data_IF_416511342559
#
_entry.id   IF_416511342559
#
_cell.length_a   1.000
_cell.length_b   1.000
_cell.length_c   1.000
_cell.angle_alpha   90.00
_cell.angle_beta   90.00
_cell.angle_gamma   90.00
#
_symmetry.space_group_name_H-M   'P 1'
#
loop_
_entity.id
_entity.type
_entity.pdbx_description
1 polymer ?
#
# COMPACT_ATOMS: atom_id res chain seq x y z
N UNK A 1 -19.58 -0.08 17.58
CA UNK A 1 -18.84 -0.94 18.00
C UNK A 1 -18.69 -1.24 19.68
N UNK A 2 -18.66 -1.80 19.93
CA UNK A 2 -18.63 -2.19 22.09
C UNK A 2 -17.18 -2.15 22.28
N UNK A 3 -16.61 -1.85 23.31
CA UNK A 3 -14.90 -1.91 23.50
C UNK A 3 -14.47 -3.22 23.00
N UNK A 4 -15.17 -4.11 23.47
CA UNK A 4 -14.77 -5.45 23.27
C UNK A 4 -14.67 -6.29 21.81
N UNK A 5 -15.74 -5.43 20.67
CA UNK A 5 -15.52 -5.92 19.59
C UNK A 5 -14.99 -5.01 18.83
N UNK A 6 -14.04 -4.22 19.32
CA UNK A 6 -13.59 -3.35 18.65
C UNK A 6 -11.61 -4.15 19.57
N UNK A 7 -11.64 -4.72 20.64
CA UNK A 7 -10.36 -4.95 20.98
C UNK A 7 -10.35 -6.83 20.04
N UNK A 8 -11.33 -7.25 19.95
CA UNK A 8 -11.47 -8.53 18.96
C UNK A 8 -11.07 -8.17 17.69
N UNK A 9 -11.73 -6.68 16.64
CA UNK A 9 -10.51 -6.40 15.66
C UNK A 9 -9.63 -6.05 15.48
N UNK A 10 -9.36 -5.42 16.32
CA UNK A 10 -7.72 -4.91 16.59
C UNK A 10 -6.78 -5.80 16.89
N UNK A 11 -7.35 -6.84 17.22
CA UNK A 11 -6.35 -8.34 17.89
C UNK A 11 -7.11 -9.30 17.66
N UNK A 12 -7.16 -9.84 16.80
CA UNK A 12 -8.38 -10.62 16.08
C UNK A 12 -7.30 -12.55 17.25
N UNK A 13 -8.57 -13.75 17.76
CA UNK A 13 -8.29 -14.82 17.76
C UNK A 13 -7.48 -15.46 16.32
N UNK A 14 -6.43 -15.96 16.29
CA UNK A 14 -5.75 -16.79 15.26
C UNK A 14 -5.60 -18.47 15.79
N UNK A 15 -5.97 -19.20 15.30
CA UNK A 15 -6.02 -20.55 14.98
C UNK A 15 -5.44 -21.99 14.10
N UNK A 16 -5.90 -22.54 14.31
CA UNK A 16 -5.72 -23.58 13.26
C UNK A 16 -6.27 -23.93 11.85
N UNK A 17 -7.39 -23.03 11.48
CA UNK A 17 -8.21 -22.61 10.84
C UNK A 17 -7.96 -21.91 10.26
N UNK A 18 -7.08 -20.53 10.63
CA UNK A 18 -6.30 -19.37 9.81
C UNK A 18 -5.07 -20.04 9.36
N UNK A 19 -5.12 -19.96 7.93
CA UNK A 19 -3.89 -19.99 6.74
C UNK A 19 -2.64 -19.38 7.43
N UNK A 20 -1.54 -20.53 7.47
CA UNK A 20 -0.12 -20.30 7.75
C UNK A 20 -0.24 -20.47 9.35
N UNK A 21 -1.25 -20.81 10.33
CA UNK A 21 -1.00 -20.92 11.73
C UNK A 21 -0.89 -22.06 11.92
N UNK A 22 -0.13 -22.67 12.89
CA UNK A 22 0.27 -24.25 12.88
C UNK A 22 -0.94 -24.94 13.52
N UNK A 23 -1.22 -26.54 13.00
CA UNK A 23 -2.26 -26.71 13.16
C UNK A 23 -2.56 -27.61 14.71
N UNK A 24 -1.40 -27.77 15.57
CA UNK A 24 -1.41 -28.57 16.84
C UNK A 24 -1.11 -27.67 17.77
N UNK A 25 -1.07 -26.00 17.57
CA UNK A 25 -1.02 -25.35 18.45
C UNK A 25 -2.16 -24.19 19.04
N UNK A 26 -2.77 -24.42 20.65
CA UNK A 26 -3.89 -23.39 20.55
C UNK A 26 -4.01 -21.86 20.11
N UNK A 27 -5.19 -21.99 19.91
CA UNK A 27 -5.64 -20.09 19.23
C UNK A 27 -4.51 -19.08 20.37
N UNK A 28 -3.98 -18.14 19.49
CA UNK A 28 -3.32 -17.12 20.22
C UNK A 28 -4.07 -15.52 19.53
N UNK A 29 -4.00 -14.56 20.67
CA UNK A 29 -4.03 -13.67 20.18
C UNK A 29 -3.06 -13.07 19.12
N UNK A 30 -3.61 -12.25 17.93
CA UNK A 30 -2.77 -11.49 17.01
C UNK A 30 -1.44 -10.99 17.88
N UNK A 31 -1.62 -10.19 19.05
CA UNK A 31 -0.21 -9.48 19.73
C UNK A 31 0.56 -10.65 20.88
N UNK A 32 -0.12 -11.75 20.55
CA UNK A 32 0.42 -12.72 21.33
C UNK A 32 1.72 -13.88 20.51
N UNK A 33 1.49 -13.76 19.55
CA UNK A 33 1.88 -14.39 18.30
C UNK A 33 3.64 -14.38 18.81
N UNK A 34 4.41 -13.46 19.01
CA UNK A 34 5.23 -13.03 19.51
C UNK A 34 6.08 -13.66 20.35
N UNK A 35 5.13 -13.85 21.68
CA UNK A 35 5.81 -14.57 22.67
C UNK A 35 5.55 -16.26 22.31
N UNK A 36 5.10 -16.96 21.20
CA UNK A 36 5.43 -18.34 20.92
C UNK A 36 6.85 -18.80 20.98
N UNK A 37 7.49 -18.00 20.56
CA UNK A 37 9.13 -18.69 19.97
C UNK A 37 9.11 -19.41 19.08
N UNK A 38 8.45 -18.97 18.17
CA UNK A 38 8.49 -19.95 16.52
C UNK A 38 9.22 -19.34 15.80
N UNK A 39 9.80 -20.20 15.26
CA UNK A 39 11.00 -19.94 13.66
C UNK A 39 10.30 -20.65 12.28
N UNK A 40 10.46 -19.56 11.19
CA UNK A 40 9.80 -20.24 10.07
C UNK A 40 10.73 -21.18 9.30
N UNK A 41 11.86 -20.85 10.28
CA UNK A 41 13.30 -21.78 9.31
C UNK A 41 13.53 -23.07 10.33
N UNK A 42 12.72 -22.82 11.22
CA UNK A 42 12.54 -24.33 11.93
C UNK A 42 11.70 -25.37 11.95
N UNK A 43 10.88 -24.97 11.09
CA UNK A 43 9.33 -25.48 10.66
C UNK A 43 8.28 -25.60 11.71
N UNK A 44 8.46 -24.65 12.60
CA UNK A 44 7.28 -24.14 13.65
C UNK A 44 6.13 -24.17 13.02
N UNK A 45 6.08 -23.36 11.62
CA UNK A 45 5.07 -22.92 11.08
C UNK A 45 5.07 -23.55 9.41
N UNK A 46 3.53 -23.81 9.30
CA UNK A 46 3.58 -24.79 7.86
C UNK A 46 3.49 -23.88 6.84
N UNK A 47 3.78 -24.18 5.88
CA UNK A 47 4.11 -23.51 4.28
C UNK A 47 3.23 -24.23 2.96
N UNK A 48 2.27 -23.03 2.12
CA UNK A 48 2.99 -21.71 2.28
C UNK A 48 2.79 -21.07 3.07
N UNK A 49 3.95 -19.89 3.28
CA UNK A 49 3.88 -18.87 4.29
C UNK A 49 4.21 -17.69 3.91
N UNK A 50 2.82 -16.14 4.28
CA UNK A 50 3.82 -14.64 3.44
C UNK A 50 4.20 -14.36 5.08
N UNK A 51 5.33 -13.26 5.03
CA UNK A 51 5.44 -13.17 6.29
C UNK A 51 6.63 -11.79 6.40
N UNK A 52 6.60 -10.85 6.96
CA UNK A 52 6.84 -9.45 7.05
C UNK A 52 8.79 -9.58 7.88
N UNK A 53 9.55 -8.94 6.91
CA UNK A 53 10.66 -8.73 7.64
C UNK A 53 10.62 -7.28 8.70
N UNK A 54 11.26 -7.16 9.77
CA UNK A 54 10.91 -6.17 10.95
C UNK A 54 12.15 -5.43 10.44
N UNK A 55 13.18 -5.42 10.51
CA UNK A 55 14.42 -4.69 10.51
C UNK A 55 14.16 -3.72 9.40
N UNK A 56 13.20 -4.40 7.87
CA UNK A 56 13.37 -3.70 6.58
C UNK A 56 11.72 -2.53 6.72
N UNK A 57 11.05 -3.27 7.60
CA UNK A 57 10.05 -2.41 7.40
C UNK A 57 9.81 -1.47 8.49
N UNK A 58 10.68 -1.46 9.78
CA UNK A 58 11.18 -0.17 10.42
C UNK A 58 11.85 0.74 9.72
N UNK A 59 12.82 0.32 9.30
CA UNK A 59 13.94 0.85 7.92
C UNK A 59 12.84 1.86 6.94
N UNK A 60 12.09 1.15 6.35
CA UNK A 60 11.18 1.91 5.49
C UNK A 60 9.96 3.20 6.54
N UNK A 61 9.77 2.45 7.28
CA UNK A 61 8.77 3.70 7.60
C UNK A 61 9.90 4.58 8.31
N UNK A 62 10.99 4.44 8.84
CA UNK A 62 11.89 5.95 9.16
C UNK A 62 12.31 6.60 7.49
N UNK A 63 12.82 6.07 6.66
CA UNK A 63 13.45 6.05 5.53
C UNK A 63 12.18 7.32 4.78
N UNK A 64 10.83 7.23 4.97
CA UNK A 64 9.85 7.74 4.00
C UNK A 64 9.61 8.72 5.14
N UNK A 65 9.45 8.75 6.38
CA UNK A 65 9.68 9.74 7.17
C UNK A 65 10.12 11.01 6.97
N UNK A 66 11.66 10.32 6.96
CA UNK A 66 13.14 11.25 6.88
C UNK A 66 12.64 12.07 5.58
N UNK A 67 12.19 11.35 4.64
CA UNK A 67 12.26 11.99 3.10
C UNK A 67 11.28 12.93 3.23
N UNK A 68 9.97 12.70 3.55
CA UNK A 68 8.96 13.79 3.61
C UNK A 68 9.46 15.17 4.39
N UNK A 69 9.26 14.40 5.39
CA UNK A 69 10.37 16.06 6.16
C UNK A 69 11.60 16.84 5.71
N UNK A 70 12.14 16.45 5.17
CA UNK A 70 13.12 17.13 4.09
C UNK A 70 12.78 17.84 2.63
N UNK A 71 11.18 17.27 2.14
CA UNK A 71 10.63 17.60 1.04
C UNK A 71 9.94 18.86 2.04
N UNK A 72 10.17 19.18 3.22
CA UNK A 72 8.64 19.56 3.85
C UNK A 72 7.43 19.50 3.94
N UNK A 73 6.64 18.65 3.39
CA UNK A 73 5.40 17.76 3.41
C UNK A 73 5.37 17.22 4.27
N UNK A 74 4.06 16.15 4.31
CA UNK A 74 3.76 15.28 4.95
C UNK A 74 3.31 13.90 4.45
N UNK A 75 2.90 12.59 4.94
CA UNK A 75 2.52 11.25 4.41
C UNK A 75 1.44 11.03 5.18
N UNK A 76 0.45 10.79 4.18
CA UNK A 76 -0.84 10.02 4.18
C UNK A 76 -1.03 8.85 3.60
N UNK A 77 -0.22 7.86 4.01
CA UNK A 77 -0.21 6.68 3.16
C UNK A 77 -1.49 5.87 2.86
N UNK A 78 -1.03 4.98 2.01
CA UNK A 78 -2.50 4.62 0.99
C UNK A 78 -2.81 3.07 2.11
N UNK A 79 -3.53 3.07 2.97
CA UNK A 79 -3.33 2.01 3.72
C UNK A 79 -4.58 0.56 2.91
N UNK A 80 -4.94 0.79 1.87
CA UNK A 80 -5.09 -0.34 0.77
C UNK A 80 -4.26 -1.26 0.47
N UNK A 81 -2.87 -0.95 0.94
CA UNK A 81 -1.82 -1.80 0.49
C UNK A 81 -1.68 -3.36 1.53
N UNK A 82 -2.03 -3.12 2.99
CA UNK A 82 -1.80 -3.88 3.98
C UNK A 82 -3.45 -4.42 4.79
N UNK A 83 -4.63 -2.84 4.27
CA UNK A 83 -5.57 -3.47 5.22
C UNK A 83 -5.73 -3.64 6.76
N UNK A 84 -3.61 -3.61 7.34
CA UNK A 84 -3.82 -3.96 8.62
C UNK A 84 -3.66 -2.82 9.40
N UNK A 85 -4.49 -3.20 10.69
CA UNK A 85 -4.63 -1.91 11.57
C UNK A 85 -3.09 -1.95 12.64
N UNK A 86 -2.60 -2.91 12.78
CA UNK A 86 -1.01 -2.82 12.96
C UNK A 86 0.14 -1.99 12.02
N UNK A 87 -0.15 -2.51 11.19
CA UNK A 87 1.03 -1.37 10.31
C UNK A 87 0.28 -0.02 10.04
N UNK A 88 -0.78 0.23 10.55
CA UNK A 88 -1.80 1.70 10.57
C UNK A 88 -1.05 2.28 11.24
N UNK A 89 -0.88 1.60 12.22
CA UNK A 89 -0.44 2.14 13.58
C UNK A 89 1.12 2.77 13.80
N UNK A 90 1.65 2.06 13.17
CA UNK A 90 2.97 1.69 12.87
C UNK A 90 3.24 3.13 12.42
N UNK A 91 2.62 3.29 11.06
CA UNK A 91 2.90 4.31 10.52
C UNK A 91 2.51 5.66 10.56
N UNK A 92 1.35 6.17 11.55
CA UNK A 92 0.91 6.84 12.59
C UNK A 92 1.73 7.55 13.51
N UNK A 93 2.04 6.68 14.06
CA UNK A 93 3.35 6.76 15.44
C UNK A 93 4.73 7.06 14.63
N UNK A 94 4.90 6.88 13.61
CA UNK A 94 6.05 7.44 12.39
C UNK A 94 6.46 8.84 12.09
N UNK A 95 5.09 8.88 12.37
CA UNK A 95 4.41 10.41 11.95
C UNK A 95 3.77 10.84 10.82
N UNK A 96 3.12 9.86 10.29
CA UNK A 96 1.98 9.82 9.13
C UNK A 96 1.14 10.65 9.16
N UNK A 97 1.00 11.90 8.68
CA UNK A 97 -0.38 13.08 9.13
C UNK A 97 -1.76 12.25 9.32
N UNK A 98 -1.97 11.28 8.52
CA UNK A 98 -3.13 10.75 8.41
C UNK A 98 -3.09 9.20 7.32
N UNK A 99 -4.16 8.75 6.87
CA UNK A 99 -4.04 7.62 6.34
C UNK A 99 -4.75 7.95 5.02
N UNK A 100 -4.82 7.20 3.79
CA UNK A 100 -5.45 7.03 2.63
C UNK A 100 -5.77 5.77 2.50
N UNK A 101 -7.22 6.00 1.74
CA UNK A 101 -8.73 5.00 1.56
C UNK A 101 -8.58 4.68 -0.08
N UNK A 102 -9.28 3.51 -0.54
CA UNK A 102 -9.67 3.63 -1.64
C UNK A 102 -11.46 3.92 -1.59
N UNK A 103 -12.33 3.23 -0.06
CA UNK A 103 -13.22 2.89 0.18
C UNK A 103 -13.82 3.30 1.21
N UNK A 104 -15.35 3.56 1.72
CA UNK A 104 -16.00 4.03 3.03
C UNK A 104 -15.83 2.58 3.98
N UNK A 105 -15.39 1.60 3.62
CA UNK A 105 -14.92 0.08 4.12
C UNK A 105 -13.97 0.00 4.74
N UNK A 106 -12.66 0.23 3.47
CA UNK A 106 -11.47 0.36 4.10
C UNK A 106 -11.02 1.84 5.33
N UNK A 107 -12.12 2.69 4.98
CA UNK A 107 -11.66 3.68 5.72
C UNK A 107 -12.36 3.81 7.10
N UNK A 108 -13.49 2.76 7.74
CA UNK A 108 -14.18 2.54 8.98
C UNK A 108 -12.43 1.53 9.83
N UNK A 109 -12.47 1.16 8.77
CA UNK A 109 -10.74 -0.17 9.51
C UNK A 109 -9.72 1.14 9.83
N UNK A 110 -9.46 1.92 8.86
CA UNK A 110 -8.21 2.95 9.21
C UNK A 110 -9.04 3.66 10.89
N UNK A 111 -9.79 3.74 10.69
CA UNK A 111 -10.91 4.91 11.86
C UNK A 111 -10.40 4.18 13.04
N UNK A 112 -11.05 2.85 12.91
CA UNK A 112 -11.20 1.63 14.19
C UNK A 112 -9.57 1.16 14.70
N UNK A 113 -8.76 1.56 13.51
CA UNK A 113 -7.11 1.48 13.98
C UNK A 113 -6.94 2.69 14.70
N UNK A 114 -7.63 3.89 14.52
CA UNK A 114 -6.84 4.81 15.04
C UNK A 114 -6.77 6.14 14.54
N UNK A 115 -6.79 6.07 13.01
CA UNK A 115 -6.89 7.02 12.33
C UNK A 115 -7.96 8.48 12.47
N UNK A 116 -7.02 9.96 12.66
CA UNK A 116 -8.17 10.55 13.10
C UNK A 116 -8.25 11.96 11.53
N UNK A 117 -7.19 11.47 10.80
CA UNK A 117 -6.99 12.39 9.28
C UNK A 117 -7.21 11.72 8.21
N UNK A 118 -8.61 11.54 7.55
CA UNK A 118 -8.07 10.64 6.33
C UNK A 118 -8.60 11.18 5.27
N UNK A 119 -8.15 10.61 3.75
CA UNK A 119 -8.56 10.96 2.28
C UNK A 119 -9.04 9.18 2.00
N UNK A 120 -10.27 9.43 1.43
CA UNK A 120 -10.62 8.40 0.34
C UNK A 120 -10.21 9.20 -1.41
N UNK A 121 -9.42 8.36 -1.84
CA UNK A 121 -8.59 8.36 -2.81
C UNK A 121 -9.52 8.23 -3.75
N UNK A 122 -10.59 8.37 -3.97
CA UNK A 122 -11.94 7.60 -4.93
C UNK A 122 -13.25 9.12 -4.51
N UNK A 123 -13.93 8.80 -5.74
CA UNK A 123 -15.09 9.59 -5.56
C UNK A 123 -16.17 8.77 -5.15
N UNK A 124 -17.05 9.27 -4.12
CA UNK A 124 -18.33 8.45 -3.12
C UNK A 124 -19.46 8.87 -3.73
N UNK A 125 -19.96 8.25 -4.66
CA UNK A 125 -21.27 7.89 -4.85
C UNK A 125 -22.56 7.68 -4.30
N UNK A 126 -22.29 6.52 -3.26
CA UNK A 126 -23.70 5.79 -3.34
C UNK A 126 -24.18 6.49 -1.37
N UNK A 127 -25.50 6.39 -2.15
CA UNK A 127 -26.34 6.82 -0.39
C UNK A 127 -25.65 5.92 1.14
N UNK A 128 -25.36 4.75 0.56
CA UNK A 128 -24.88 4.10 2.21
C UNK A 128 -23.40 4.70 2.11
N UNK A 129 -22.62 4.49 1.09
CA UNK A 129 -20.99 5.33 1.75
C UNK A 129 -21.28 6.75 2.20
N UNK A 130 -21.91 7.64 1.71
CA UNK A 130 -22.27 8.63 1.89
C UNK A 130 -22.72 8.74 3.43
N UNK A 131 -23.93 8.00 4.14
CA UNK A 131 -24.32 7.71 5.19
C UNK A 131 -23.01 7.05 6.40
N UNK A 132 -22.75 6.19 5.80
CA UNK A 132 -21.32 5.71 6.13
C UNK A 132 -20.37 6.98 6.88
N UNK A 133 -20.09 7.77 6.07
CA UNK A 133 -19.09 8.84 6.69
C UNK A 133 -19.48 9.94 7.25
N UNK A 134 -21.00 10.18 7.42
CA UNK A 134 -21.67 11.28 8.23
C UNK A 134 -21.16 10.28 9.97
N UNK A 135 -21.51 8.91 9.57
CA UNK A 135 -21.57 8.42 11.05
C UNK A 135 -20.26 8.06 11.50
N UNK A 136 -19.13 7.97 10.62
CA UNK A 136 -18.32 8.23 11.18
C UNK A 136 -17.85 9.59 11.60
N UNK A 137 -18.19 10.41 11.19
CA UNK A 137 -17.91 11.71 11.25
C UNK A 137 -18.79 12.21 13.11
N UNK A 138 -20.07 11.99 12.92
CA UNK A 138 -20.37 12.39 14.55
C UNK A 138 -19.93 10.90 15.46
N UNK A 139 -19.38 9.54 14.95
CA UNK A 139 -19.40 8.96 16.36
C UNK A 139 -17.69 9.29 16.74
N UNK A 140 -17.00 10.01 16.17
CA UNK A 140 -15.64 10.25 16.48
C UNK A 140 -15.45 12.37 16.08
N UNK A 141 -14.90 12.42 17.04
CA UNK A 141 -14.92 14.01 17.25
C UNK A 141 -13.83 13.99 16.72
N UNK A 142 -13.23 15.53 15.96
CA UNK A 142 -12.12 15.81 15.45
C UNK A 142 -11.76 14.55 14.34
N UNK A 143 -12.23 13.73 13.90
CA UNK A 143 -12.39 12.98 12.69
C UNK A 143 -12.31 13.64 11.20
N UNK A 144 -11.74 14.04 10.71
CA UNK A 144 -11.38 14.66 9.22
C UNK A 144 -11.61 13.36 7.82
N UNK A 145 -12.30 13.83 7.09
CA UNK A 145 -12.62 12.63 6.01
C UNK A 145 -12.75 13.61 5.37
N UNK A 146 -11.47 13.19 3.46
CA UNK A 146 -12.12 13.82 2.42
C UNK A 146 -12.13 13.35 1.46
N UNK A 147 -12.90 13.66 0.31
CA UNK A 147 -12.66 12.40 -0.38
C UNK A 147 -12.92 13.50 -2.05
N UNK A 148 -12.65 12.52 -3.11
CA UNK A 148 -12.42 13.37 -4.69
C UNK A 148 -13.65 13.36 -4.95
N UNK A 149 -13.58 14.38 -6.00
CA UNK A 149 -14.91 15.25 -6.35
C UNK A 149 -13.98 15.74 -8.22
N UNK A 150 -14.66 14.94 -9.11
CA UNK A 150 -14.03 15.40 -10.34
C UNK A 150 -15.07 16.07 -11.59
N UNK A 151 -16.58 15.95 -11.09
CA UNK A 151 -17.65 16.25 -11.79
C UNK A 151 -18.69 16.71 -11.32
N UNK A 152 -19.46 17.55 -11.92
CA UNK A 152 -20.79 17.99 -11.21
C UNK A 152 -22.06 16.99 -11.52
N UNK A 153 -21.61 15.96 -11.93
CA UNK A 153 -23.11 14.79 -12.09
C UNK A 153 -22.33 14.50 -10.72
N UNK A 154 -21.30 14.22 -9.70
CA UNK A 154 -20.59 13.54 -8.66
C UNK A 154 -21.70 14.50 -7.48
N UNK A 155 -21.06 15.86 -7.81
CA UNK A 155 -21.75 17.25 -7.17
C UNK A 155 -23.01 16.77 -6.78
N UNK A 156 -23.74 16.68 -7.98
CA UNK A 156 -25.70 16.51 -7.82
C UNK A 156 -26.02 15.72 -6.94
N UNK A 157 -25.40 14.36 -6.76
CA UNK A 157 -25.73 13.44 -6.36
C UNK A 157 -25.39 13.94 -4.79
N UNK A 158 -24.26 14.32 -4.35
CA UNK A 158 -24.38 14.98 -3.03
C UNK A 158 -25.10 15.42 -2.62
N UNK A 159 -25.60 16.94 -3.59
CA UNK A 159 -26.31 17.90 -2.97
C UNK A 159 -27.68 17.56 -2.88
N UNK A 160 -27.88 16.21 -3.49
CA UNK A 160 -29.36 15.34 -3.56
C UNK A 160 -29.69 14.72 -1.98
N UNK A 161 -28.56 14.16 -2.00
CA UNK A 161 -28.22 13.54 -0.87
C UNK A 161 -28.52 14.22 0.63
N UNK A 162 -27.88 15.48 0.27
CA UNK A 162 -27.63 16.00 1.56
C UNK A 162 -29.17 16.73 2.11
N UNK A 163 -29.79 17.05 0.46
CA UNK A 163 -31.23 17.63 0.77
C UNK A 163 -32.06 16.41 1.28
N UNK A 164 -32.09 15.04 1.32
CA UNK A 164 -32.51 14.37 2.04
C UNK A 164 -32.32 14.07 3.05
N UNK A 165 -31.29 14.24 3.89
CA UNK A 165 -30.42 14.49 5.17
C UNK A 165 -30.43 15.35 5.68
N UNK A 166 -31.70 16.12 5.95
CA UNK A 166 -31.38 17.18 7.09
C UNK A 166 -30.35 17.37 8.12
N UNK A 167 -29.53 18.10 8.33
CA UNK A 167 -28.54 17.70 9.48
C UNK A 167 -27.23 17.28 9.21
N UNK A 168 -26.98 16.90 7.83
CA UNK A 168 -25.85 16.13 7.51
C UNK A 168 -24.87 17.99 7.81
N UNK A 169 -23.64 17.08 8.00
CA UNK A 169 -22.28 17.81 7.70
C UNK A 169 -21.53 18.20 6.41
N UNK A 170 -21.37 19.13 6.05
CA UNK A 170 -20.36 19.31 4.92
C UNK A 170 -19.69 18.49 4.80
N UNK A 171 -19.42 17.70 3.33
CA UNK A 171 -18.56 16.73 3.30
C UNK A 171 -17.00 17.45 2.49
N UNK A 172 -16.03 17.29 3.25
CA UNK A 172 -14.70 17.83 3.06
C UNK A 172 -14.01 17.06 1.63
N UNK A 173 -13.79 17.66 0.60
CA UNK A 173 -13.56 17.32 -0.97
C UNK A 173 -12.46 18.08 -1.31
N UNK A 174 -11.62 17.00 -2.00
CA UNK A 174 -10.28 17.70 -3.27
C UNK A 174 -11.11 17.26 -4.30
N UNK A 175 -10.44 18.33 -5.24
CA UNK A 175 -10.91 18.72 -6.96
C UNK A 175 -9.94 17.69 -7.39
N UNK A 176 -9.89 16.93 -7.86
CA UNK A 176 -9.13 15.93 -8.74
C UNK A 176 -8.74 16.39 -9.79
N UNK A 177 -7.59 16.34 -10.50
CA UNK A 177 -6.99 16.38 -11.55
C UNK A 177 -6.56 15.24 -12.43
N UNK A 178 -6.92 14.60 -13.24
CA UNK A 178 -7.07 13.43 -14.37
C UNK A 178 -5.88 13.75 -15.51
N UNK A 179 -5.37 13.13 -16.05
CA UNK A 179 -4.63 12.96 -17.54
C UNK A 179 -5.56 12.21 -18.71
N UNK A 180 -5.40 12.96 -19.81
CA UNK A 180 -6.63 12.35 -20.86
C UNK A 180 -6.05 11.21 -21.08
N UNK A 181 -6.97 10.41 -21.33
CA UNK A 181 -6.88 8.30 -21.59
C UNK A 181 -6.47 7.65 -20.53
N UNK A 182 -6.60 8.78 -19.46
CA UNK A 182 -6.09 7.93 -17.79
C UNK A 182 -7.59 7.71 -17.00
N UNK A 183 -7.45 7.53 -16.16
CA UNK A 183 -8.53 6.95 -15.00
C UNK A 183 -9.97 7.90 -14.75
N UNK A 184 -9.38 8.73 -13.44
CA UNK A 184 -10.67 9.78 -13.09
C UNK A 184 -10.23 11.24 -13.43
N UNK A 185 -10.49 12.38 -12.55
CA UNK A 185 -10.36 13.65 -12.43
C UNK A 185 -10.76 14.72 -13.71
N UNK A 186 -10.57 15.90 -13.80
CA UNK A 186 -10.82 17.01 -14.36
C UNK A 186 -9.52 16.93 -15.46
N UNK A 187 -10.05 17.27 -16.85
CA UNK A 187 -9.16 16.90 -18.23
C UNK A 187 -8.63 18.08 -18.30
N UNK A 188 -9.51 19.55 -18.30
CA UNK A 188 -8.80 20.48 -18.81
C UNK A 188 -8.98 21.92 -17.23
N UNK A 189 -8.20 22.76 -17.56
CA UNK A 189 -8.29 23.57 -16.86
C UNK A 189 -9.85 24.45 -16.55
N UNK A 190 -10.31 24.96 -17.42
CA UNK A 190 -11.49 24.89 -17.60
C UNK A 190 -13.01 24.43 -16.89
N UNK A 191 -12.72 23.03 -17.28
CA UNK A 191 -13.59 21.65 -16.31
C UNK A 191 -13.35 22.14 -14.74
N UNK A 192 -11.85 21.75 -14.39
CA UNK A 192 -11.97 21.78 -12.95
C UNK A 192 -11.95 23.71 -12.25
N UNK A 193 -11.72 24.59 -12.89
CA UNK A 193 -12.08 26.00 -12.36
C UNK A 193 -14.16 25.97 -12.40
N UNK A 194 -14.60 25.03 -13.25
CA UNK A 194 -16.17 25.12 -13.35
C UNK A 194 -16.63 24.32 -12.37
N UNK A 195 -15.88 23.23 -11.94
CA UNK A 195 -16.14 22.18 -10.86
C UNK A 195 -16.06 23.14 -9.39
N UNK A 196 -14.74 24.07 -9.12
CA UNK A 196 -14.42 24.58 -8.22
C UNK A 196 -15.40 25.63 -7.51
N UNK A 197 -15.79 26.16 -8.43
CA UNK A 197 -17.09 27.50 -8.58
C UNK A 197 -17.92 27.04 -8.13
N UNK A 198 -18.58 25.47 -8.59
CA UNK A 198 -19.75 25.33 -8.12
C UNK A 198 -19.71 24.33 -6.63
N UNK A 199 -18.29 23.44 -6.19
CA UNK A 199 -17.92 23.16 -4.58
C UNK A 199 -18.30 24.41 -4.00
N UNK A 200 -17.76 25.31 -4.54
CA UNK A 200 -17.82 26.50 -4.03
C UNK A 200 -19.05 27.16 -3.13
N UNK A 201 -20.30 27.10 -4.23
CA UNK A 201 -21.63 27.16 -4.24
C UNK A 201 -22.26 26.40 -3.34
N UNK A 202 -21.69 25.28 -3.04
CA UNK A 202 -22.91 24.02 -2.59
C UNK A 202 -22.59 24.47 -0.66
N UNK A 203 -23.50 24.23 -0.70
CA UNK A 203 -23.47 23.63 1.24
C UNK A 203 -23.20 22.27 2.06
N UNK A 204 -22.96 21.75 0.48
CA UNK A 204 -23.34 19.83 1.04
C UNK A 204 -21.79 19.70 1.05
N UNK A 205 -20.70 20.73 0.53
CA UNK A 205 -19.25 19.90 0.13
C UNK A 205 -18.91 21.91 0.69
N UNK A 206 -17.18 21.08 0.77
CA UNK A 206 -16.20 22.27 1.45
C UNK A 206 -15.13 21.90 0.35
N UNK A 207 -15.08 22.62 -0.38
CA UNK A 207 -13.15 22.66 -0.87
C UNK A 207 -12.40 22.69 -0.37
N UNK A 208 -11.27 21.67 -0.16
CA UNK A 208 -10.42 21.90 0.75
C UNK A 208 -8.69 21.53 0.40
N UNK A 209 -9.02 21.47 -0.55
CA UNK A 209 -7.47 21.10 -1.82
C UNK A 209 -7.85 20.84 -2.95
N UNK A 210 -6.84 19.90 -3.94
CA UNK A 210 -6.51 19.60 -4.86
C UNK A 210 -5.83 18.28 -5.08
N UNK A 211 -6.61 17.27 -5.58
CA UNK A 211 -5.46 15.94 -6.11
C UNK A 211 -5.03 15.35 -7.24
N UNK A 212 -3.83 15.13 -7.51
CA UNK A 212 -3.81 14.17 -8.69
C UNK A 212 -2.96 12.82 -8.32
N UNK A 213 -3.47 11.61 -9.51
CA UNK A 213 -2.40 10.86 -9.85
C UNK A 213 -1.47 10.14 -10.48
N UNK A 214 -0.56 10.48 -10.37
CA UNK A 214 0.71 10.31 -11.60
C UNK A 214 1.48 9.00 -11.59
N UNK A 215 0.82 7.76 -11.25
CA UNK A 215 1.40 6.57 -11.01
C UNK A 215 0.70 5.78 -12.29
N UNK A 216 -0.02 6.55 -13.32
CA UNK A 216 -0.39 5.52 -14.18
C UNK A 216 0.26 5.93 -15.98
N UNK A 217 1.08 7.10 -15.37
CA UNK A 217 2.02 7.72 -16.51
C UNK A 217 4.05 7.37 -16.45
N UNK A 218 3.54 6.52 -15.22
CA UNK A 218 4.99 6.11 -14.79
C UNK A 218 5.72 4.92 -15.82
N UNK A 219 6.90 5.01 -16.48
CA UNK A 219 7.62 4.37 -16.99
C UNK A 219 8.84 3.63 -16.48
N UNK A 220 9.25 4.04 -15.49
CA UNK A 220 10.56 4.10 -14.98
C UNK A 220 11.37 4.60 -15.56
N UNK A 221 11.43 5.24 -16.63
CA UNK A 221 12.52 5.75 -17.56
C UNK A 221 12.51 7.51 -16.64
N UNK A 222 13.81 7.92 -16.54
CA UNK A 222 14.19 9.19 -16.08
C UNK A 222 13.38 10.56 -16.73
N UNK A 223 13.67 10.72 -17.79
CA UNK A 223 13.58 11.96 -18.56
C UNK A 223 12.42 11.84 -18.75
N UNK A 224 11.29 10.76 -19.44
CA UNK A 224 9.80 10.36 -19.72
C UNK A 224 9.17 10.77 -18.48
N UNK A 225 9.40 10.27 -17.29
CA UNK A 225 8.60 10.04 -15.37
C UNK A 225 8.73 11.37 -15.58
N UNK A 226 9.91 12.41 -15.49
CA UNK A 226 9.80 13.83 -15.10
C UNK A 226 9.57 15.04 -15.93
N UNK A 227 9.40 14.53 -17.01
CA UNK A 227 8.71 15.45 -18.11
C UNK A 227 7.15 15.42 -17.74
N UNK A 228 6.53 14.40 -17.76
CA UNK A 228 5.09 13.60 -17.49
C UNK A 228 4.62 14.17 -15.52
N UNK A 229 5.53 14.19 -15.05
CA UNK A 229 5.26 14.47 -13.32
C UNK A 229 4.76 16.18 -13.32
N UNK A 230 6.46 16.52 -14.48
CA UNK A 230 6.27 18.33 -14.13
C UNK A 230 4.89 18.95 -15.22
N UNK A 231 4.67 18.22 -16.49
CA UNK A 231 3.59 18.66 -16.79
C UNK A 231 2.16 18.80 -16.13
N UNK A 232 1.62 17.35 -15.00
CA UNK A 232 0.55 16.79 -14.26
C UNK A 232 0.72 18.26 -13.38
N UNK A 233 1.82 18.29 -12.57
CA UNK A 233 1.87 19.24 -11.54
C UNK A 233 1.86 20.76 -11.81
N UNK A 234 2.18 21.33 -12.74
CA UNK A 234 2.00 22.23 -13.70
C UNK A 234 0.50 22.79 -14.09
N UNK A 235 -0.25 21.53 -14.25
CA UNK A 235 -1.92 22.04 -14.32
C UNK A 235 -2.17 21.58 -12.82
N UNK A 236 -1.82 20.98 -11.83
CA UNK A 236 -2.40 21.24 -10.37
C UNK A 236 -2.04 22.49 -9.96
N UNK A 237 -0.78 23.20 -10.34
CA UNK A 237 -0.79 24.26 -9.40
C UNK A 237 -0.98 25.56 -10.26
N UNK A 238 -1.56 25.58 -11.46
CA UNK A 238 -2.04 26.60 -12.19
C UNK A 238 -3.68 26.86 -11.63
N UNK A 239 -4.69 25.21 -11.36
CA UNK A 239 -5.59 25.21 -10.82
C UNK A 239 -5.61 25.56 -9.42
N UNK A 240 -4.74 25.69 -8.44
CA UNK A 240 -4.52 25.49 -7.13
C UNK A 240 -4.58 27.06 -6.61
N UNK A 241 -3.54 27.90 -7.42
CA UNK A 241 -3.23 29.41 -7.64
C UNK A 241 -4.38 30.18 -8.34
N UNK A 242 -5.32 29.45 -9.34
CA UNK A 242 -6.57 30.46 -9.59
C UNK A 242 -7.70 30.19 -8.52
N UNK A 243 -7.81 29.00 -7.73
CA UNK A 243 -8.69 28.51 -6.89
C UNK A 243 -8.48 29.26 -6.00
N UNK A 244 -6.94 29.88 -5.52
CA UNK A 244 -6.75 30.48 -4.11
C UNK A 244 -7.28 31.99 -4.39
N UNK A 245 -6.78 32.20 -5.49
CA UNK A 245 -6.98 33.71 -5.80
C UNK A 245 -8.31 34.30 -5.93
N UNK A 246 -8.92 33.24 -6.15
CA UNK A 246 -10.65 33.40 -6.15
C UNK A 246 -11.45 32.99 -4.94
N UNK A 247 -10.82 32.74 -4.23
CA UNK A 247 -11.40 32.11 -2.85
C UNK A 247 -12.14 31.06 -3.03
N UNK A 248 -11.70 30.17 -3.31
CA UNK A 248 -12.71 28.77 -3.43
C UNK A 248 -12.53 28.00 -2.86
N UNK A 249 -11.25 27.63 -1.84
CA UNK A 249 -11.29 26.68 -0.82
C UNK A 249 -11.90 27.32 0.36
N UNK A 250 -12.39 26.49 1.09
CA UNK A 250 -12.90 26.63 2.40
C UNK A 250 -12.34 26.01 3.47
N UNK A 251 -11.45 26.37 4.03
CA UNK A 251 -10.11 25.63 4.80
C UNK A 251 -9.24 26.53 4.97
N UNK A 252 -8.71 26.61 6.66
CA UNK A 252 -7.33 27.64 6.94
C UNK A 252 -6.46 27.10 6.00
N UNK A 253 -6.28 25.68 5.73
CA UNK A 253 -4.96 25.09 5.36
C UNK A 253 -5.07 24.28 3.98
N UNK A 254 -4.51 24.63 2.98
CA UNK A 254 -5.31 23.95 1.27
C UNK A 254 -4.79 22.65 1.55
N UNK A 255 -4.66 21.37 1.37
CA UNK A 255 -4.57 20.02 0.75
C UNK A 255 -4.03 20.08 -0.50
N UNK A 256 -2.85 20.03 -0.83
CA UNK A 256 -1.90 19.60 -2.27
C UNK A 256 -1.62 17.64 -2.05
N UNK A 257 -2.14 17.23 -2.95
CA UNK A 257 -2.14 15.66 -2.54
C UNK A 257 -1.77 14.75 -3.94
N UNK A 258 -0.84 13.76 -3.79
CA UNK A 258 -0.34 13.34 -5.06
C UNK A 258 0.56 12.15 -4.16
N UNK A 259 1.30 11.57 -5.02
CA UNK A 259 1.91 10.05 -4.98
C UNK A 259 1.66 9.01 -4.97
N UNK A 260 1.69 8.30 -5.96
CA UNK A 260 1.80 6.81 -5.86
C UNK A 260 3.35 6.16 -5.19
N UNK A 261 3.60 4.46 -6.09
CA UNK A 261 4.56 4.38 -5.42
C UNK A 261 5.83 4.49 -6.58
N UNK A 262 5.86 4.99 -7.46
CA UNK A 262 6.69 4.55 -8.35
C UNK A 262 7.93 5.93 -8.43
N UNK A 263 7.00 7.24 -8.79
CA UNK A 263 7.82 8.58 -9.17
C UNK A 263 7.47 9.55 -8.11
N UNK A 264 7.12 9.12 -7.23
CA UNK A 264 6.39 9.93 -5.61
C UNK A 264 7.83 10.82 -5.64
N UNK A 265 9.42 10.86 -5.72
CA UNK A 265 9.97 12.05 -5.78
C UNK A 265 9.60 13.44 -6.98
N UNK A 266 9.76 12.94 -7.65
CA UNK A 266 9.08 14.17 -8.84
C UNK A 266 7.87 14.68 -8.41
N UNK A 267 6.82 14.44 -7.94
CA UNK A 267 5.81 14.91 -7.60
C UNK A 267 6.09 15.69 -5.98
N UNK A 268 6.75 15.10 -5.17
CA UNK A 268 7.12 15.32 -3.84
C UNK A 268 7.31 16.78 -3.41
N UNK A 269 8.68 16.99 -4.35
CA UNK A 269 8.78 18.61 -3.95
C UNK A 269 8.00 19.41 -4.57
N UNK A 270 6.79 19.58 -5.68
CA UNK A 270 6.17 20.15 -5.71
C UNK A 270 4.86 19.96 -5.40
N UNK A 271 4.50 19.59 -3.83
CA UNK A 271 3.10 19.63 -3.08
C UNK A 271 3.09 20.55 -2.37
N UNK A 272 3.99 21.36 -2.49
CA UNK A 272 4.09 22.66 -1.38
C UNK A 272 4.21 24.22 -1.95
N UNK A 273 3.41 24.49 -3.42
CA UNK A 273 3.71 25.65 -3.67
C UNK A 273 3.47 26.64 -3.20
N UNK A 274 3.57 27.94 -3.15
CA UNK A 274 3.27 29.37 -2.80
C UNK A 274 2.01 29.69 -3.20
N UNK A 275 0.63 29.68 -2.60
CA UNK A 275 -0.81 30.00 -2.89
C UNK A 275 -1.14 31.35 -2.33
N UNK A 276 -0.32 31.89 -1.66
CA UNK A 276 -0.55 33.26 -0.47
C UNK A 276 -1.61 32.64 0.58
N UNK A 277 -1.98 31.37 0.49
CA UNK A 277 -2.55 30.69 2.01
C UNK A 277 -2.05 29.38 1.98
N UNK A 278 -1.85 29.14 3.82
CA UNK A 278 -1.12 28.05 4.08
C UNK A 278 -1.24 26.81 3.12
N UNK A 279 -0.25 26.17 2.82
CA UNK A 279 -0.80 24.78 2.07
C UNK A 279 0.18 23.47 3.05
N UNK A 280 -0.67 22.56 2.78
CA UNK A 280 -0.15 21.52 2.92
C UNK A 280 0.18 20.00 1.96
N UNK A 281 1.00 19.61 1.71
CA UNK A 281 1.68 18.83 0.69
C UNK A 281 1.35 17.34 1.24
N UNK A 282 0.68 16.31 0.80
CA UNK A 282 0.25 15.14 1.24
C UNK A 282 0.81 14.19 0.15
N UNK A 283 1.98 13.39 0.38
CA UNK A 283 1.91 12.31 -0.18
C UNK A 283 1.59 10.64 -0.09
N UNK A 284 0.94 9.82 -0.65
CA UNK A 284 0.08 8.79 0.03
C UNK A 284 0.64 7.63 -0.86
N UNK A 285 2.11 7.40 -0.80
CA UNK A 285 2.48 6.46 -1.03
C UNK A 285 2.43 5.38 -0.18
N UNK A 286 1.64 3.76 -0.86
CA UNK A 286 1.15 3.12 0.35
C UNK A 286 2.33 1.95 0.54
N UNK A 287 2.17 1.39 -0.85
CA UNK A 287 3.37 -0.04 -0.85
C UNK A 287 5.14 0.21 -0.22
N UNK A 288 5.26 1.71 0.29
CA UNK A 288 6.93 1.71 0.07
C UNK A 288 6.85 1.20 1.53
N UNK A 289 6.07 0.75 2.77
CA UNK A 289 6.34 -0.06 4.09
C UNK A 289 6.91 -1.10 3.72
N UNK A 290 6.26 -2.03 3.33
CA UNK A 290 6.91 -3.68 2.42
C UNK A 290 7.37 -3.72 1.05
N UNK A 291 7.62 -2.22 0.02
CA UNK A 291 8.44 -2.51 -0.66
C UNK A 291 7.91 -3.82 -1.48
N UNK A 292 8.81 -3.96 -2.62
CA UNK A 292 8.77 -5.48 -3.70
C UNK A 292 10.04 -5.84 -3.99
N UNK A 293 10.04 -6.45 -4.54
CA UNK A 293 11.43 -7.20 -5.19
C UNK A 293 11.18 -7.58 -6.80
N UNK A 294 9.95 -6.77 -7.23
CA UNK A 294 9.69 -6.91 -8.80
C UNK A 294 9.71 -5.47 -9.14
N UNK A 295 8.57 -5.15 -9.53
CA UNK A 295 7.88 -3.75 -10.11
C UNK A 295 8.54 -2.70 -9.58
N UNK A 296 8.04 -2.38 -8.00
CA UNK A 296 8.39 -0.98 -7.63
C UNK A 296 10.13 -1.51 -7.07
N UNK A 297 10.59 -2.16 -7.36
CA UNK A 297 11.78 -2.31 -7.26
C UNK A 297 12.78 -2.23 -8.17
N UNK A 298 12.23 -1.98 -9.44
CA UNK A 298 12.86 -1.16 -10.49
C UNK A 298 12.93 -0.10 -10.91
N UNK A 299 11.45 0.02 -10.50
CA UNK A 299 11.17 1.96 -10.60
C UNK A 299 11.99 2.48 -9.18
N UNK A 300 12.67 1.86 -8.16
CA UNK A 300 12.98 2.47 -7.45
C UNK A 300 14.40 3.02 -7.42
N UNK A 301 15.11 2.18 -8.85
CA UNK A 301 16.04 2.46 -8.92
C UNK A 301 16.74 3.60 -9.15
N UNK A 302 15.70 4.04 -10.75
CA UNK A 302 15.07 6.20 -11.29
C UNK A 302 15.25 6.30 -9.79
N UNK A 303 14.31 6.30 -8.64
CA UNK A 303 14.77 6.82 -7.84
C UNK A 303 15.54 7.24 -6.93
N UNK A 304 16.11 6.39 -6.78
CA UNK A 304 18.12 6.20 -5.95
C UNK A 304 18.82 7.08 -6.81
N UNK A 305 19.06 6.99 -8.24
CA UNK A 305 19.47 8.25 -9.07
C UNK A 305 19.35 9.07 -8.90
N UNK A 306 18.21 10.04 -8.51
CA UNK A 306 17.65 11.19 -8.59
C UNK A 306 18.15 11.38 -7.45
N UNK A 307 17.99 11.05 -6.18
CA UNK A 307 17.70 11.24 -4.88
C UNK A 307 19.53 10.94 -4.03
N UNK A 308 20.42 10.84 -5.36
CA UNK A 308 21.36 10.23 -4.85
C UNK A 308 21.67 9.16 -3.89
N UNK A 309 20.98 8.52 -3.74
CA UNK A 309 20.99 7.78 -2.69
C UNK A 309 20.64 6.15 -3.27
N UNK A 310 22.09 5.00 -3.03
CA UNK A 310 21.85 3.69 -3.51
C UNK A 310 21.04 2.68 -2.56
N UNK A 311 20.89 1.81 -2.72
CA UNK A 311 20.02 0.38 -2.58
C UNK A 311 19.82 0.40 -1.23
N UNK A 312 21.39 0.40 -0.74
CA UNK A 312 21.50 0.00 1.15
C UNK A 312 20.71 0.95 1.75
N UNK A 313 20.73 2.23 1.36
CA UNK A 313 20.01 3.34 1.43
C UNK A 313 18.93 4.43 1.57
N UNK A 314 18.25 2.84 0.45
CA UNK A 314 16.51 3.16 0.22
C UNK A 314 15.63 2.36 1.06
N UNK A 315 14.56 2.18 0.01
CA UNK A 315 13.72 1.09 0.52
C UNK A 315 14.20 -0.12 0.15
N UNK A 316 13.98 -1.04 1.17
CA UNK A 316 14.16 -2.21 1.41
C UNK A 316 12.87 -3.24 1.32
N UNK A 317 12.77 -4.48 0.62
CA UNK A 317 12.03 -5.70 0.34
C UNK A 317 11.86 -5.95 1.88
N UNK A 318 10.37 -5.72 2.52
CA UNK A 318 9.93 -6.77 3.66
C UNK A 318 8.86 -7.73 3.79
N UNK A 319 8.26 -8.20 2.42
CA UNK A 319 7.22 -8.87 2.32
C UNK A 319 7.75 -9.85 1.25
N UNK A 320 7.80 -11.19 1.62
CA UNK A 320 8.31 -12.21 1.47
C UNK A 320 7.01 -13.81 1.90
N UNK A 321 7.28 -14.32 0.68
CA UNK A 321 6.25 -15.66 0.51
C UNK A 321 6.76 -17.15 0.48
N UNK A 322 7.32 -17.84 2.05
CA UNK A 322 8.41 -19.22 1.98
C UNK A 322 7.11 -20.40 1.25
N UNK A 323 7.72 -21.56 0.08
CA UNK A 323 7.24 -22.43 -0.25
C UNK A 323 8.19 -23.68 0.38
N UNK A 324 7.87 -24.48 -0.02
CA UNK A 324 8.41 -25.81 0.01
C UNK A 324 8.43 -26.78 -1.37
N UNK A 325 9.59 -27.38 -1.47
CA UNK A 325 9.74 -27.67 -2.63
C UNK A 325 9.17 -29.46 -2.84
N UNK A 326 7.43 -29.08 -3.39
CA UNK A 326 6.79 -30.70 -3.78
C UNK A 326 7.21 -31.78 -4.13
N UNK A 327 8.06 -31.44 -5.28
CA UNK A 327 8.73 -32.23 -6.63
C UNK A 327 9.40 -31.74 -6.74
N UNK A 328 10.09 -32.82 -7.94
CA UNK A 328 11.52 -32.96 -8.85
C UNK A 328 10.90 -33.20 -9.77
N UNK A 329 10.04 -33.27 -10.86
CA UNK A 329 9.70 -34.40 -12.09
C UNK A 329 10.60 -34.81 -13.05
N UNK A 330 11.83 -33.65 -13.42
CA UNK A 330 12.66 -33.95 -14.23
C UNK A 330 13.85 -32.39 -14.49
N UNK A 331 14.89 -32.89 -14.79
CA UNK A 331 15.95 -32.02 -14.74
C UNK A 331 15.42 -30.68 -15.37
N UNK A 332 15.90 -29.67 -14.48
CA UNK A 332 15.79 -28.21 -14.50
C UNK A 332 14.08 -27.52 -14.11
N UNK A 333 13.09 -28.83 -13.42
CA UNK A 333 11.88 -28.52 -12.88
C UNK A 333 11.86 -28.36 -11.73
N UNK A 334 11.53 -28.39 -10.24
CA UNK A 334 10.90 -28.31 -9.74
C UNK A 334 9.52 -27.72 -9.54
N UNK A 335 8.60 -28.17 -8.17
CA UNK A 335 7.29 -27.44 -8.25
C UNK A 335 7.33 -27.06 -6.85
N UNK A 336 7.00 -26.07 -6.56
CA UNK A 336 6.67 -25.19 -5.24
C UNK A 336 5.10 -25.77 -4.94
N UNK A 337 4.77 -25.82 -3.44
CA UNK A 337 3.91 -25.44 -2.74
C UNK A 337 3.40 -24.45 -2.26
N UNK A 338 2.93 -23.65 -4.09
CA UNK A 338 2.35 -22.41 -3.27
C UNK A 338 1.88 -22.04 -5.18
N UNK A 339 0.81 -21.05 -4.68
CA UNK A 339 0.42 -20.39 -6.36
C UNK A 339 -0.26 -18.84 -6.09
N UNK A 340 -1.46 -18.95 -7.24
CA UNK A 340 -2.06 -17.72 -7.35
C UNK A 340 -3.20 -17.45 -6.00
N UNK A 341 -3.31 -18.56 -5.29
CA UNK A 341 -3.84 -18.16 -3.82
C UNK A 341 -2.73 -17.45 -3.01
N UNK A 342 -1.55 -17.83 -2.88
CA UNK A 342 -0.40 -17.54 -1.99
C UNK A 342 0.27 -15.75 -2.07
N UNK A 343 0.42 -15.87 -3.02
CA UNK A 343 1.49 -14.73 -3.61
C UNK A 343 1.21 -14.23 -4.82
N UNK A 344 1.20 -12.54 -4.94
CA UNK A 344 1.15 -11.49 -6.24
C UNK A 344 1.30 -12.10 -7.53
N UNK A 345 1.19 -12.28 -8.64
CA UNK A 345 1.40 -12.62 -10.22
C UNK A 345 0.94 -11.75 -11.13
N UNK A 346 0.06 -10.36 -10.65
CA UNK A 346 -0.60 -9.34 -11.45
C UNK A 346 0.28 -8.92 -12.33
N UNK A 347 1.46 -8.39 -11.63
CA UNK A 347 2.30 -7.53 -12.21
C UNK A 347 3.82 -8.33 -13.14
N UNK A 348 4.01 -9.26 -12.26
CA UNK A 348 5.23 -9.90 -12.47
C UNK A 348 4.96 -11.11 -11.52
N UNK A 349 5.65 -12.58 -12.16
CA UNK A 349 5.80 -13.34 -11.52
C UNK A 349 6.71 -13.50 -10.14
N UNK A 350 6.87 -13.97 -8.99
CA UNK A 350 7.24 -14.14 -7.93
C UNK A 350 8.99 -14.43 -8.59
N UNK A 351 9.98 -13.74 -7.82
CA UNK A 351 11.70 -14.02 -7.83
C UNK A 351 11.65 -15.22 -6.65
N UNK A 352 12.34 -16.48 -6.71
CA UNK A 352 13.16 -16.63 -5.89
C UNK A 352 14.56 -15.62 -5.53
N UNK A 353 14.33 -15.63 -4.14
CA UNK A 353 15.58 -14.79 -3.88
C UNK A 353 15.93 -15.95 -2.49
N UNK A 354 15.40 -16.60 -2.02
CA UNK A 354 16.77 -17.28 -1.15
C UNK A 354 16.17 -19.11 -0.96
N UNK A 355 17.18 -19.61 -0.85
CA UNK A 355 16.85 -21.22 -0.42
C UNK A 355 17.31 -21.30 1.28
N UNK A 356 16.62 -22.70 1.47
CA UNK A 356 17.10 -23.57 2.47
C UNK A 356 16.97 -25.00 2.15
N UNK A 357 17.95 -25.57 2.57
CA UNK A 357 17.94 -27.22 2.51
C UNK A 357 16.65 -27.73 3.75
N UNK A 358 16.11 -29.13 3.63
CA UNK A 358 15.57 -29.16 4.25
C UNK A 358 15.99 -29.74 5.56
N UNK A 359 15.34 -29.22 6.78
CA UNK A 359 16.04 -29.26 8.33
C UNK A 359 16.99 -28.12 8.66
N UNK A 360 17.32 -27.27 7.17
CA UNK A 360 18.34 -26.15 7.64
C UNK A 360 17.81 -24.77 8.37
N UNK A 361 18.44 -24.50 9.58
CA UNK A 361 18.03 -22.95 10.16
C UNK A 361 18.31 -21.99 9.79
N UNK A 362 19.19 -22.00 8.62
CA UNK A 362 19.41 -20.78 7.81
C UNK A 362 19.19 -20.81 6.89
N UNK A 363 18.95 -19.77 6.29
CA UNK A 363 18.60 -19.77 4.62
C UNK A 363 20.01 -18.83 3.98
N UNK A 364 19.93 -19.40 2.68
CA UNK A 364 21.08 -18.78 1.65
C UNK A 364 20.56 -18.10 0.41
N UNK A 365 21.18 -16.89 -0.05
CA UNK A 365 20.80 -16.54 -1.43
C UNK A 365 20.36 -17.88 -2.51
N UNK A 366 19.17 -17.82 -3.17
CA UNK A 366 18.63 -18.55 -4.06
C UNK A 366 19.70 -18.88 -5.22
N UNK A 367 19.70 -19.71 -6.14
CA UNK A 367 20.83 -19.87 -7.15
C UNK A 367 20.50 -18.48 -8.29
N UNK A 368 21.50 -17.70 -8.95
CA UNK A 368 21.00 -16.95 -9.41
C UNK A 368 20.25 -17.22 -10.87
N UNK A 369 20.36 -18.40 -11.43
CA UNK A 369 19.63 -19.28 -12.45
C UNK A 369 18.30 -19.49 -12.28
N UNK A 370 17.99 -19.24 -10.99
CA UNK A 370 16.49 -19.74 -10.47
C UNK A 370 15.32 -18.97 -10.85
N UNK A 371 14.03 -19.42 -11.53
CA UNK A 371 13.23 -18.42 -11.73
C UNK A 371 11.83 -19.06 -11.95
N UNK A 372 11.36 -18.72 -11.31
CA UNK A 372 9.61 -19.04 -11.36
C UNK A 372 8.97 -18.92 -12.99
N UNK A 373 8.47 -19.74 -14.09
CA UNK A 373 7.82 -19.62 -15.14
C UNK A 373 6.36 -19.59 -14.88
N UNK A 374 5.58 -20.18 -14.06
CA UNK A 374 4.24 -20.01 -14.75
C UNK A 374 4.28 -20.56 -13.03
N UNK A 375 2.34 -19.49 -13.00
CA UNK A 375 2.12 -20.29 -11.33
C UNK A 375 0.56 -20.95 -12.04
N UNK A 376 -0.18 -21.74 -11.31
CA UNK A 376 -1.42 -22.48 -11.14
C UNK A 376 -1.83 -22.10 -9.68
N UNK A 377 -3.10 -22.55 -9.40
CA UNK A 377 -3.92 -21.27 -8.02
C UNK A 377 -3.22 -22.39 -6.66
N UNK A 378 -2.58 -23.25 -6.55
CA UNK A 378 -1.48 -23.66 -5.64
C UNK A 378 -0.09 -24.67 -5.69
N UNK A 379 0.29 -24.24 -7.27
CA UNK A 379 2.12 -24.57 -7.80
C UNK A 379 2.37 -23.46 -8.37
N UNK A 380 3.68 -23.49 -8.02
CA UNK A 380 4.92 -22.64 -8.96
C UNK A 380 5.87 -23.39 -9.41
N UNK A 381 6.31 -22.98 -10.81
CA UNK A 381 7.25 -23.96 -11.37
C UNK A 381 8.12 -23.02 -11.30
N UNK A 382 9.53 -23.97 -10.51
CA UNK A 382 10.82 -23.19 -10.19
C UNK A 382 11.39 -23.99 -11.24
N UNK A 383 12.11 -23.16 -12.10
CA UNK A 383 13.03 -23.16 -13.38
C UNK A 383 14.44 -23.16 -13.17
N UNK A 384 15.61 -23.63 -13.71
CA UNK A 384 16.71 -23.42 -13.81
C UNK A 384 17.45 -24.02 -14.95
N UNK A 385 18.63 -23.36 -15.61
CA UNK A 385 19.17 -24.10 -16.80
C UNK A 385 20.04 -25.31 -16.34
N UNK A 386 20.31 -26.46 -16.68
CA UNK A 386 20.52 -27.82 -16.97
C UNK A 386 21.78 -27.73 -18.08
N UNK A 387 22.66 -27.89 -17.67
CA UNK A 387 24.22 -28.55 -18.51
C UNK A 387 24.08 -29.88 -19.23
N UNK A 388 23.89 -29.85 -20.67
CA UNK A 388 23.83 -31.46 -21.24
C UNK A 388 24.33 -32.78 -20.61
N UNK A 389 25.66 -32.15 -20.29
CA UNK A 389 26.97 -33.11 -19.39
C UNK A 389 26.52 -33.11 -18.07
N UNK A 390 25.69 -32.34 -17.25
CA UNK A 390 25.89 -32.26 -16.13
C UNK A 390 24.55 -32.19 -15.40
N UNK A 391 23.92 -33.60 -15.66
CA UNK A 391 22.37 -33.34 -15.09
C UNK A 391 21.66 -33.05 -13.90
N UNK A 392 22.66 -33.55 -13.03
CA UNK A 392 22.94 -33.05 -11.33
C UNK A 392 23.65 -31.87 -11.16
N UNK A 393 22.84 -30.77 -11.76
CA UNK A 393 23.91 -29.48 -11.07
C UNK A 393 23.36 -29.38 -9.55
N UNK A 394 24.82 -28.83 -9.03
CA UNK A 394 25.18 -28.74 -7.81
C UNK A 394 24.32 -28.01 -7.01
N UNK A 395 23.25 -26.67 -7.67
CA UNK A 395 22.34 -26.28 -7.39
C UNK A 395 20.76 -26.43 -7.49
N UNK A 396 20.62 -27.95 -7.84
CA UNK A 396 19.29 -28.29 -7.83
C UNK A 396 18.55 -28.49 -6.49
N UNK A 397 17.05 -28.16 -6.53
CA UNK A 397 16.45 -28.15 -5.05
C UNK A 397 16.34 -29.65 -4.84
N UNK A 398 15.90 -29.90 -3.67
CA UNK A 398 15.64 -31.70 -3.37
C UNK A 398 14.18 -31.50 -2.68
N UNK A 399 13.90 -32.21 -2.88
CA UNK A 399 12.37 -32.71 -1.87
C UNK A 399 12.16 -32.24 -0.73
N UNK A 400 11.20 -31.54 0.08
CA UNK A 400 11.18 -31.00 1.10
C UNK A 400 12.34 -29.52 1.10
N UNK A 401 12.91 -29.65 0.28
CA UNK A 401 13.70 -27.73 0.31
C UNK A 401 12.43 -26.47 0.60
N UNK A 402 12.85 -25.51 1.07
CA UNK A 402 12.55 -24.22 1.13
C UNK A 402 12.71 -23.09 0.22
N UNK A 403 12.28 -22.51 -0.26
CA UNK A 403 12.54 -21.44 -1.10
C UNK A 403 11.33 -20.43 -0.50
N UNK A 404 12.08 -18.86 -0.50
CA UNK A 404 11.95 -17.74 -0.06
C UNK A 404 11.66 -17.07 -1.80
N UNK A 405 10.04 -16.54 -1.61
CA UNK A 405 9.93 -15.90 -2.69
C UNK A 405 9.61 -14.54 -2.42
N UNK A 406 10.49 -13.44 -3.39
CA UNK A 406 10.38 -11.88 -3.57
C UNK A 406 8.75 -11.58 -3.95
N UNK A 407 8.54 -10.92 -3.77
CA UNK A 407 7.01 -10.45 -4.68
C UNK A 407 7.10 -9.47 -5.66
N UNK A 408 6.49 -9.48 -6.10
CA UNK A 408 6.01 -7.86 -7.73
C UNK A 408 4.87 -7.52 -6.92
N UNK A 409 3.97 -7.48 -6.15
CA UNK A 409 3.06 -6.53 -5.63
C UNK A 409 2.51 -6.55 -4.54
N UNK A 410 2.42 -5.66 -3.46
CA UNK A 410 2.57 -5.93 -2.04
C UNK A 410 0.67 -5.93 -1.97
N UNK A 411 -0.09 -5.11 -2.58
CA UNK A 411 -1.30 -5.37 -2.15
C UNK A 411 -1.99 -7.13 -2.63
N UNK A 412 -1.86 -7.18 -3.72
CA UNK A 412 -2.38 -8.35 -3.82
C UNK A 412 -1.79 -10.14 -3.46
N UNK A 413 -1.01 -9.45 -2.67
CA UNK A 413 -0.06 -10.23 -1.78
C UNK A 413 -0.93 -10.30 -0.43
N UNK A 414 -1.21 -9.51 -0.03
CA UNK A 414 -1.63 -9.21 1.64
C UNK A 414 -3.26 -9.60 1.16
N UNK A 415 -4.15 -9.70 0.28
CA UNK A 415 -5.50 -9.56 0.50
C UNK A 415 -5.42 -11.16 0.03
N UNK A 416 -4.60 -12.19 -0.06
CA UNK A 416 -4.55 -13.44 0.23
C UNK A 416 -3.99 -14.19 1.55
N UNK A 417 -3.82 -13.28 2.73
CA UNK A 417 -3.57 -13.53 4.42
C UNK A 417 -4.59 -12.83 5.00
N UNK A 418 -5.16 -13.56 6.17
CA UNK A 418 -5.85 -12.81 7.25
C UNK A 418 -4.75 -12.38 8.00
N UNK A 419 -3.47 -12.83 8.17
CA UNK A 419 -2.38 -12.51 9.01
C UNK A 419 -0.97 -12.88 8.78
N UNK A 420 0.19 -12.08 8.99
CA UNK A 420 1.40 -12.25 8.46
C UNK A 420 1.86 -12.66 10.09
N UNK A 421 3.22 -13.50 10.11
CA UNK A 421 4.39 -13.05 11.40
C UNK A 421 5.29 -12.05 10.73
N UNK A 422 5.94 -11.57 11.87
CA UNK A 422 6.93 -10.54 11.38
C UNK A 422 7.91 -11.18 11.80
N UNK A 423 8.84 -11.11 11.71
CA UNK A 423 10.07 -12.16 11.63
C UNK A 423 11.42 -11.33 11.71
N UNK A 424 12.27 -11.35 12.80
CA UNK A 424 14.05 -11.00 13.10
C UNK A 424 14.42 -11.78 11.80
N UNK A 425 15.72 -11.48 11.66
CA UNK A 425 16.84 -12.19 10.77
C UNK A 425 16.86 -13.23 10.74
N UNK A 426 16.66 -14.27 11.91
CA UNK A 426 17.19 -15.53 12.06
C UNK A 426 15.81 -15.58 11.53
N UNK A 427 14.56 -15.27 11.25
CA UNK A 427 13.08 -15.84 11.06
C UNK A 427 12.34 -16.30 12.33
N UNK A 428 12.72 -15.88 13.45
CA UNK A 428 12.56 -16.38 14.41
C UNK A 428 11.22 -15.29 14.60
N UNK A 429 10.07 -15.44 14.85
CA UNK A 429 8.58 -14.42 14.56
C UNK A 429 8.39 -14.07 16.21
N UNK A 430 8.82 -12.66 15.72
CA UNK A 430 8.39 -11.89 17.31
C UNK A 430 7.43 -10.67 17.00
N UNK A 431 6.97 -10.68 16.08
CA UNK A 431 5.36 -9.91 16.31
C UNK A 431 4.48 -10.63 15.23
N UNK A 432 2.99 -10.27 14.87
CA UNK A 432 2.27 -10.30 13.84
C UNK A 432 1.78 -9.50 13.55
N UNK A 433 0.72 -9.63 12.30
CA UNK A 433 0.00 -8.39 12.05
C UNK A 433 -1.34 -9.09 11.09
N UNK A 434 -2.61 -8.12 11.48
CA UNK A 434 -4.08 -9.35 10.71
C UNK A 434 -4.08 -8.20 9.67
N UNK A 435 -5.19 -8.58 8.92
CA UNK A 435 -5.22 -8.05 7.57
C UNK A 435 -6.94 -8.04 7.63
N UNK A 436 -7.39 -6.82 6.69
CA UNK A 436 -8.94 -6.79 7.15
C UNK A 436 -9.51 -6.04 5.64
N UNK A 437 -9.34 -7.37 4.87
CA UNK A 437 -9.71 -7.32 3.33
C UNK A 437 -11.40 -7.44 3.27
#
# INVERSE_FOLDING_TARGET
MTMTAMNDFNDPLLGSHSKGYPRTQPPRRCSAIGAAGWNVLAGDLPLPLALLKREALEHNLAWMQARVRAWGIDLAPHGKTSMSPQLFRRQLDAGAWGLTFATVTQLAVGVAAGARRTLIANQVLSDEDLAGIQTLLRAHAGLRIAFLVDSLAQLALIEDWAQRHAGSLPFETLLEIGVEGARTGCRTHAQALALATRLRASAAVRLVGIEAYEGLGATGANAPDAAYARALMDRVHAVACECAARGLFETDEVLLSAGGSAIFDLVAERLKPALGVPVRGLLRSGCYVTHDHGVYRRMLGAVEERLGCGCDTSLRPALEVWATVQSCPEPGLAILAVGKRDISFDLALPVPILHAARGARAAQAAPAGWRISALNDQHAYLRWDVAPDAPQAPQAPAVGDRVGLGISHPCTTFDKWHWMPVVESDYRVSDAVSMHF
#
